data_IF_356500008421
#
_entry.id   IF_356500008421
#
_cell.length_a   1.000
_cell.length_b   1.000
_cell.length_c   1.000
_cell.angle_alpha   90.00
_cell.angle_beta   90.00
_cell.angle_gamma   90.00
#
_symmetry.space_group_name_H-M   'P 1'
#
loop_
_entity.id
_entity.type
_entity.pdbx_description
1 polymer ?
#
# COMPACT_ATOMS: atom_id res chain seq x y z
N UNK A 1 -9.40 -14.26 -7.79
CA UNK A 1 -10.19 -12.39 -7.88
C UNK A 1 -10.40 -11.80 -6.99
N UNK A 2 -10.25 -10.51 -6.82
CA UNK A 2 -10.46 -9.61 -5.56
C UNK A 2 -11.29 -8.32 -6.79
N UNK A 3 -12.36 -7.58 -6.04
CA UNK A 3 -12.56 -6.30 -6.34
C UNK A 3 -13.26 -5.65 -5.25
N UNK A 4 -12.72 -4.67 -5.05
CA UNK A 4 -13.45 -3.47 -3.82
C UNK A 4 -13.63 -2.06 -4.17
N UNK A 5 -14.60 -1.71 -3.02
CA UNK A 5 -14.86 -0.25 -3.24
C UNK A 5 -14.81 0.25 -1.89
N UNK A 6 -14.20 1.77 -2.29
CA UNK A 6 -14.09 2.42 -1.10
C UNK A 6 -14.50 3.83 -1.33
N UNK A 7 -14.56 4.05 -0.04
CA UNK A 7 -14.85 5.62 0.37
C UNK A 7 -14.09 6.14 1.40
N UNK A 8 -13.58 7.43 0.97
CA UNK A 8 -12.36 7.91 2.09
C UNK A 8 -13.35 9.73 2.20
N UNK A 9 -13.22 10.39 3.49
CA UNK A 9 -13.87 11.31 3.75
C UNK A 9 -12.82 12.62 4.54
N UNK A 10 -12.81 13.50 4.26
CA UNK A 10 -12.19 14.41 5.29
C UNK A 10 -12.77 15.10 6.43
N UNK A 11 -12.51 14.55 7.68
CA UNK A 11 -13.31 14.76 8.84
C UNK A 11 -12.58 15.93 9.63
N UNK A 12 -11.41 16.24 9.36
CA UNK A 12 -11.00 17.72 9.67
C UNK A 12 -10.03 18.29 9.34
N UNK A 13 -9.40 19.72 9.28
CA UNK A 13 -8.15 20.12 8.44
C UNK A 13 -6.78 18.63 8.26
N UNK A 14 -6.76 18.08 9.48
CA UNK A 14 -5.69 17.23 9.46
C UNK A 14 -6.39 16.10 8.93
N UNK A 15 -7.58 15.48 9.71
CA UNK A 15 -7.82 13.87 9.61
C UNK A 15 -8.53 13.53 8.34
N UNK A 16 -8.19 12.76 8.21
CA UNK A 16 -9.00 11.74 7.03
C UNK A 16 -9.40 10.56 7.45
N UNK A 17 -10.27 9.53 6.93
CA UNK A 17 -10.59 8.12 7.63
C UNK A 17 -11.32 7.57 5.65
N UNK A 18 -11.08 6.49 5.99
CA UNK A 18 -11.78 5.80 4.92
C UNK A 18 -12.35 4.35 4.92
N UNK A 19 -13.03 3.85 4.45
CA UNK A 19 -13.64 2.34 4.40
C UNK A 19 -13.50 2.01 3.52
N UNK A 20 -13.07 0.79 3.10
CA UNK A 20 -13.13 0.05 2.06
C UNK A 20 -13.75 -1.84 1.92
N UNK A 21 -14.94 -2.12 0.68
CA UNK A 21 -15.30 -3.11 1.16
C UNK A 21 -14.75 -3.85 -0.30
N UNK A 22 -14.57 -4.94 -0.08
CA UNK A 22 -14.09 -6.08 -0.21
C UNK A 22 -14.54 -7.23 -1.23
N UNK A 23 -14.81 -7.88 -2.19
CA UNK A 23 -15.63 -9.07 -2.39
C UNK A 23 -14.09 -10.31 -3.27
N UNK A 24 -13.72 -11.38 -2.49
CA UNK A 24 -12.99 -12.33 -2.58
C UNK A 24 -13.77 -13.48 -3.11
N UNK A 25 -13.03 -14.02 -4.12
CA UNK A 25 -13.40 -15.09 -5.16
C UNK A 25 -12.38 -15.81 -5.37
N UNK A 26 -12.29 -17.01 -4.60
CA UNK A 26 -11.26 -17.54 -4.91
C UNK A 26 -12.18 -19.09 -5.93
N UNK A 27 -11.38 -19.14 -6.90
CA UNK A 27 -11.32 -20.65 -7.60
C UNK A 27 -10.00 -21.85 -7.31
N UNK A 28 -10.63 -22.80 -6.69
CA UNK A 28 -9.52 -23.84 -6.44
C UNK A 28 -10.14 -25.05 -7.08
N UNK A 29 -9.22 -25.42 -7.92
CA UNK A 29 -9.63 -26.28 -9.03
C UNK A 29 -9.05 -27.77 -8.52
N UNK A 30 -9.44 -27.81 -7.54
CA UNK A 30 -9.48 -29.33 -6.70
C UNK A 30 -10.76 -29.04 -5.84
N UNK A 31 -11.67 -28.49 -6.18
CA UNK A 31 -12.86 -28.21 -5.23
C UNK A 31 -14.02 -27.63 -6.39
N UNK A 32 -15.13 -28.45 -6.73
CA UNK A 32 -15.94 -27.84 -7.77
C UNK A 32 -17.28 -26.99 -7.34
N UNK A 33 -16.86 -26.00 -5.91
CA UNK A 33 -17.13 -24.70 -5.83
C UNK A 33 -16.49 -23.76 -5.42
N UNK A 34 -16.93 -22.78 -5.62
CA UNK A 34 -16.61 -21.10 -5.62
C UNK A 34 -16.23 -20.97 -4.28
N UNK A 35 -14.89 -20.59 -3.47
CA UNK A 35 -15.60 -19.84 -2.17
C UNK A 35 -15.08 -18.39 -2.05
N UNK A 36 -16.42 -18.08 -2.13
CA UNK A 36 -16.57 -16.45 -2.49
C UNK A 36 -16.38 -16.03 -0.59
N UNK A 37 -16.34 -14.38 -0.41
CA UNK A 37 -16.18 -14.16 0.85
C UNK A 37 -16.07 -12.68 1.08
N UNK A 38 -16.67 -11.73 1.72
CA UNK A 38 -16.48 -10.65 1.75
C UNK A 38 -15.78 -10.10 2.70
N UNK A 39 -14.56 -8.79 2.61
CA UNK A 39 -13.92 -8.40 3.94
C UNK A 39 -13.86 -6.25 3.95
N UNK A 40 -13.85 -6.21 4.89
CA UNK A 40 -14.15 -4.75 5.27
C UNK A 40 -12.61 -4.40 5.70
N UNK A 41 -12.05 -2.95 5.21
CA UNK A 41 -11.22 -2.30 5.91
C UNK A 41 -11.82 -0.99 6.23
N UNK A 42 -10.86 -0.76 7.43
CA UNK A 42 -10.66 0.55 7.65
C UNK A 42 -9.39 1.54 7.89
N UNK A 43 -9.11 2.76 7.15
CA UNK A 43 -7.91 3.56 7.42
C UNK A 43 -7.99 5.02 8.20
N UNK A 44 -6.99 5.22 8.23
CA UNK A 44 -7.24 7.27 9.14
C UNK A 44 -5.70 7.59 8.58
N UNK A 45 -5.88 8.68 8.67
CA UNK A 45 -4.01 9.72 8.05
C UNK A 45 -4.69 10.96 8.68
N UNK A 46 -3.89 11.26 9.80
CA UNK A 46 -3.70 12.32 10.32
C UNK A 46 -2.36 13.04 9.80
N UNK A 47 -2.41 14.29 9.49
CA UNK A 47 -1.52 15.58 9.13
C UNK A 47 -1.50 16.40 9.57
N UNK A 48 -1.16 16.00 11.16
CA UNK A 48 -0.77 17.46 12.38
C UNK A 48 0.19 18.69 11.65
N UNK A 49 1.06 17.84 10.66
CA UNK A 49 1.59 19.35 9.86
C UNK A 49 1.72 19.28 8.17
N UNK A 50 2.54 20.11 7.52
CA UNK A 50 3.08 19.79 5.48
C UNK A 50 3.70 18.51 5.88
N UNK A 51 5.10 18.32 6.38
CA UNK A 51 5.73 17.36 6.68
C UNK A 51 5.30 16.10 7.01
N UNK A 52 4.64 16.33 7.82
CA UNK A 52 4.63 15.11 8.59
C UNK A 52 3.07 14.16 8.53
N UNK A 53 3.05 13.10 7.80
CA UNK A 53 2.06 12.27 7.69
C UNK A 53 2.12 11.01 8.50
N UNK A 54 0.88 10.95 9.22
CA UNK A 54 1.20 9.33 10.31
C UNK A 54 -0.33 8.98 9.72
N UNK A 55 -0.14 7.28 9.46
CA UNK A 55 -1.59 6.80 9.03
C UNK A 55 -1.63 5.67 10.05
N UNK A 56 -2.51 5.30 10.09
CA UNK A 56 -2.48 3.67 10.29
C UNK A 56 -4.31 2.92 9.61
N UNK A 57 -4.06 1.40 9.32
CA UNK A 57 -4.80 0.72 8.59
C UNK A 57 -4.67 -0.59 9.30
N UNK A 58 -6.52 -1.35 9.26
CA UNK A 58 -6.79 -2.29 9.84
C UNK A 58 -7.39 -3.07 8.47
N UNK A 59 -6.87 -3.92 7.81
CA UNK A 59 -7.83 -5.09 6.89
C UNK A 59 -8.22 -6.18 7.49
N UNK A 60 -9.28 -6.27 6.90
CA UNK A 60 -10.24 -7.36 6.96
C UNK A 60 -10.97 -7.32 8.66
N UNK A 61 -11.90 -6.05 8.81
CA UNK A 61 -12.32 -6.42 10.36
C UNK A 61 -13.49 -7.45 10.80
N UNK A 62 -14.19 -7.82 9.41
CA UNK A 62 -15.08 -8.51 9.40
C UNK A 62 -14.78 -10.20 9.50
N UNK A 63 -13.45 -10.09 10.12
CA UNK A 63 -12.75 -11.94 10.73
C UNK A 63 -13.30 -12.88 9.34
N UNK A 64 -13.44 -12.63 8.39
CA UNK A 64 -13.97 -13.21 7.31
C UNK A 64 -13.90 -14.48 6.96
N UNK A 65 -14.08 -15.87 7.23
CA UNK A 65 -13.54 -17.16 6.61
C UNK A 65 -14.33 -17.49 5.13
N UNK A 66 -13.71 -18.58 4.35
CA UNK A 66 -13.61 -18.61 3.14
C UNK A 66 -15.06 -19.52 3.61
N UNK A 67 -15.85 -19.42 2.69
CA UNK A 67 -17.15 -20.68 2.58
C UNK A 67 -16.76 -21.86 2.40
N UNK A 68 -16.88 -22.66 3.00
CA UNK A 68 -16.17 -24.59 2.85
C UNK A 68 -15.19 -24.48 3.13
N UNK A 69 -14.22 -23.56 4.45
CA UNK A 69 -12.84 -23.70 4.85
C UNK A 69 -12.50 -23.20 5.92
N UNK A 70 -11.71 -24.02 6.97
CA UNK A 70 -11.03 -23.16 8.15
C UNK A 70 -10.33 -21.77 7.69
N UNK A 71 -10.39 -21.63 6.66
CA UNK A 71 -9.51 -20.50 6.29
C UNK A 71 -9.74 -19.39 6.64
N UNK A 72 -9.20 -18.59 7.88
CA UNK A 72 -9.69 -17.09 8.45
C UNK A 72 -8.68 -16.25 6.91
N UNK A 73 -9.18 -15.21 6.95
CA UNK A 73 -8.45 -13.92 6.00
C UNK A 73 -7.83 -13.30 7.03
N UNK A 74 -6.21 -13.52 7.29
CA UNK A 74 -5.77 -12.52 8.37
C UNK A 74 -6.39 -10.85 8.05
N UNK A 75 -6.40 -10.84 9.71
CA UNK A 75 -6.61 -9.23 10.37
C UNK A 75 -5.14 -8.93 10.28
N UNK A 76 -4.84 -7.95 9.53
CA UNK A 76 -3.49 -6.95 9.46
C UNK A 76 -3.82 -5.47 10.10
N UNK A 77 -2.80 -4.98 10.62
CA UNK A 77 -2.56 -3.79 11.45
C UNK A 77 -1.60 -3.52 11.03
N UNK A 78 -1.80 -1.94 10.63
CA UNK A 78 -0.48 -1.26 9.98
C UNK A 78 -0.39 0.03 10.41
N UNK A 79 0.60 0.88 11.07
CA UNK A 79 0.76 2.02 11.26
C UNK A 79 2.20 2.31 10.93
N UNK A 80 1.82 3.47 9.90
CA UNK A 80 3.53 4.37 9.73
C UNK A 80 3.03 5.72 9.68
N UNK A 81 4.24 6.32 9.80
CA UNK A 81 4.40 7.28 9.36
C UNK A 81 5.42 7.75 8.23
N UNK A 82 4.99 9.59 7.34
CA UNK A 82 6.08 9.50 6.56
C UNK A 82 6.01 11.17 6.64
N UNK A 83 7.49 11.53 6.65
CA UNK A 83 8.23 12.96 6.80
C UNK A 83 8.89 13.55 5.64
N UNK A 84 8.29 14.53 5.04
CA UNK A 84 8.71 15.18 3.68
C UNK A 84 9.73 16.24 4.11
N UNK A 85 10.45 16.27 3.88
CA UNK A 85 11.88 17.35 4.03
C UNK A 85 11.62 18.25 2.74
N UNK A 86 11.87 19.18 2.98
CA UNK A 86 12.09 20.98 1.76
C UNK A 86 13.38 20.18 1.33
N UNK A 87 12.68 20.39 -0.24
CA UNK A 87 13.31 19.84 -1.54
C UNK A 87 12.75 18.64 -2.15
N UNK A 88 11.82 17.88 -1.17
CA UNK A 88 10.87 16.91 -2.09
C UNK A 88 11.60 15.68 -1.95
N UNK A 89 12.38 15.53 -0.95
CA UNK A 89 12.67 13.86 -0.19
C UNK A 89 11.87 13.53 0.84
N UNK A 90 11.12 12.36 0.75
CA UNK A 90 10.16 11.47 1.72
C UNK A 90 10.97 10.50 1.91
N UNK A 91 11.01 10.42 3.54
CA UNK A 91 10.98 9.53 4.54
C UNK A 91 9.72 8.65 4.89
N UNK A 92 9.59 7.51 4.60
CA UNK A 92 8.60 6.69 5.33
C UNK A 92 9.28 5.57 6.33
N UNK A 93 8.26 4.98 7.51
CA UNK A 93 8.92 4.25 7.83
C UNK A 93 7.04 3.57 8.41
N UNK A 94 7.00 1.92 7.93
CA UNK A 94 5.64 1.54 8.70
C UNK A 94 5.98 0.17 9.30
N UNK A 95 5.13 -0.14 10.15
CA UNK A 95 5.34 -1.77 10.93
C UNK A 95 3.50 -2.07 10.83
N UNK A 96 3.74 -3.09 10.24
CA UNK A 96 2.59 -3.91 10.10
C UNK A 96 2.62 -5.49 11.31
N UNK A 97 1.60 -5.69 11.58
CA UNK A 97 1.26 -6.65 12.34
C UNK A 97 0.64 -8.04 11.71
N UNK A 98 0.71 -8.97 11.42
CA UNK A 98 0.01 -10.08 10.44
C UNK A 98 -0.25 -11.47 11.66
N UNK A 99 -1.47 -11.56 11.82
CA UNK A 99 -2.23 -12.36 12.86
C UNK A 99 -1.93 -13.48 12.62
N UNK A 100 -0.97 -14.19 11.54
CA UNK A 100 -1.77 -15.56 11.36
C UNK A 100 -0.13 -16.32 11.37
N UNK A 101 1.08 -16.32 10.53
CA UNK A 101 2.18 -16.67 10.17
C UNK A 101 3.61 -15.87 10.86
N UNK A 102 3.49 -14.39 10.92
CA UNK A 102 5.29 -13.92 10.92
C UNK A 102 5.09 -12.70 12.18
N UNK A 103 5.91 -12.44 12.93
CA UNK A 103 5.83 -11.17 13.72
C UNK A 103 6.29 -10.33 13.32
N UNK A 104 6.14 -8.80 14.10
CA UNK A 104 6.32 -7.83 13.85
C UNK A 104 6.94 -7.30 12.47
N UNK A 105 6.57 -6.85 10.91
CA UNK A 105 7.36 -6.20 10.00
C UNK A 105 7.75 -4.98 10.34
N UNK A 106 8.63 -4.76 10.13
CA UNK A 106 9.20 -3.04 9.88
C UNK A 106 9.63 -2.93 8.41
N UNK A 107 8.61 -1.75 7.99
CA UNK A 107 8.96 -1.11 6.32
C UNK A 107 9.87 -0.31 6.60
N UNK A 108 10.76 0.72 5.69
CA UNK A 108 12.01 1.90 6.11
C UNK A 108 11.79 2.03 4.37
N UNK A 109 11.56 3.18 4.02
CA UNK A 109 11.49 3.50 2.59
C UNK A 109 12.21 4.87 2.33
N UNK A 110 12.35 5.63 1.50
CA UNK A 110 13.12 6.87 0.80
C UNK A 110 12.81 7.20 -0.81
N UNK A 111 11.90 7.84 -0.76
CA UNK A 111 11.66 8.59 -1.97
C UNK A 111 12.95 9.77 -1.85
N UNK A 112 13.06 10.27 -3.41
CA UNK A 112 14.22 11.54 -3.22
C UNK A 112 13.49 11.97 -4.98
N UNK A 113 13.24 13.34 -4.61
CA UNK A 113 12.63 13.82 -5.91
C UNK A 113 14.26 14.73 -6.71
N UNK A 114 14.40 13.91 -8.03
CA UNK A 114 15.63 14.67 -8.60
C UNK A 114 15.34 15.66 -9.33
N UNK A 115 13.70 15.41 -10.15
CA UNK A 115 13.73 16.86 -10.63
C UNK A 115 12.28 16.75 -10.88
N UNK A 116 11.16 17.90 -11.55
CA UNK A 116 10.14 17.65 -11.45
C UNK A 116 9.14 16.74 -12.55
N UNK A 117 10.33 15.69 -13.29
CA UNK A 117 9.52 14.30 -13.93
C UNK A 117 9.86 13.09 -13.57
N UNK A 118 11.14 13.22 -12.10
CA UNK A 118 11.44 12.00 -11.68
C UNK A 118 11.73 11.92 -10.37
N UNK A 119 10.97 10.54 -9.63
CA UNK A 119 11.25 10.34 -8.64
C UNK A 119 11.98 9.15 -8.46
N UNK A 120 12.93 8.77 -7.54
CA UNK A 120 13.79 7.52 -7.06
C UNK A 120 12.72 7.04 -6.13
N UNK A 121 12.91 5.69 -5.64
CA UNK A 121 12.55 4.87 -4.15
C UNK A 121 13.25 4.06 -4.01
N UNK A 122 13.40 4.05 -2.88
CA UNK A 122 14.37 2.70 -2.13
C UNK A 122 13.71 2.16 -1.24
N UNK A 123 13.69 1.03 -0.46
CA UNK A 123 12.99 0.92 0.72
C UNK A 123 13.62 -0.68 0.94
N UNK A 124 13.57 -0.93 2.49
CA UNK A 124 13.82 -2.22 3.03
C UNK A 124 12.90 -2.42 3.88
N UNK A 125 12.48 -3.67 3.76
CA UNK A 125 11.68 -4.39 4.89
C UNK A 125 12.32 -5.64 5.77
N UNK A 126 12.01 -5.63 6.74
CA UNK A 126 12.56 -6.61 7.86
C UNK A 126 12.35 -8.32 7.80
N UNK A 127 11.02 -8.47 7.78
CA UNK A 127 10.55 -9.68 7.54
C UNK A 127 9.58 -10.42 6.31
N UNK A 128 9.68 -11.03 5.47
CA UNK A 128 11.17 -11.16 5.50
C UNK A 128 12.14 -10.04 4.79
N UNK A 129 13.48 -10.49 5.26
CA UNK A 129 14.09 -9.12 4.81
C UNK A 129 14.35 -9.13 3.26
N UNK A 130 13.68 -7.73 2.59
CA UNK A 130 13.88 -7.38 1.39
C UNK A 130 14.17 -6.50 0.98
N UNK A 131 14.87 -6.15 -0.21
CA UNK A 131 15.39 -4.43 -0.65
C UNK A 131 14.85 -4.29 -1.92
N UNK A 132 13.83 -2.97 -1.91
CA UNK A 132 13.44 -2.58 -3.37
C UNK A 132 14.27 -1.26 -3.82
N UNK A 133 14.08 -1.16 -4.99
CA UNK A 133 14.51 -0.37 -5.50
C UNK A 133 13.29 0.58 -6.38
N UNK A 134 13.68 1.31 -7.08
CA UNK A 134 12.24 1.90 -8.08
C UNK A 134 12.82 3.66 -8.72
N UNK A 135 12.24 3.87 -9.94
CA UNK A 135 12.19 5.21 -10.61
C UNK A 135 10.60 5.29 -10.87
N UNK A 136 10.18 6.61 -10.87
CA UNK A 136 8.68 6.88 -11.81
C UNK A 136 9.36 8.26 -12.13
N UNK A 137 8.43 8.24 -13.34
CA UNK A 137 8.69 9.54 -14.68
C UNK A 137 7.41 9.92 -14.59
N UNK A 138 7.24 11.37 -14.50
CA UNK A 138 5.78 11.83 -14.46
C UNK A 138 6.09 12.40 -16.22
N UNK A 139 5.05 12.43 -16.90
CA UNK A 139 4.32 13.47 -17.88
C UNK A 139 3.46 13.42 -17.42
N UNK A 140 3.05 14.61 -18.51
CA UNK A 140 1.77 15.12 -18.96
C UNK A 140 0.27 14.12 -18.41
N UNK A 141 -0.19 14.53 -17.78
CA UNK A 141 -1.19 13.39 -17.13
C UNK A 141 -1.12 11.83 -17.14
N UNK A 142 0.36 11.47 -16.87
CA UNK A 142 0.75 9.86 -17.12
C UNK A 142 2.01 9.71 -15.92
N UNK A 143 1.92 9.08 -15.23
CA UNK A 143 2.92 8.33 -14.58
C UNK A 143 3.36 7.14 -14.61
N UNK A 144 4.66 6.54 -15.03
CA UNK A 144 4.98 5.11 -15.19
C UNK A 144 6.38 5.07 -14.14
N UNK A 145 5.89 3.92 -13.50
CA UNK A 145 6.95 3.44 -12.18
C UNK A 145 7.27 2.23 -12.79
N UNK A 146 8.59 2.00 -12.57
CA UNK A 146 9.66 0.98 -12.45
C UNK A 146 10.29 0.53 -11.41
N UNK A 147 9.79 -0.50 -10.56
CA UNK A 147 10.08 -1.18 -8.98
C UNK A 147 11.16 -1.97 -9.43
N UNK A 148 12.27 -2.27 -8.64
CA UNK A 148 12.57 -4.52 -8.54
C UNK A 148 12.60 -4.25 -7.26
N UNK A 149 11.81 -5.39 -6.57
CA UNK A 149 12.15 -6.13 -5.14
C UNK A 149 13.30 -7.18 -5.48
N UNK A 150 14.38 -7.35 -4.38
CA UNK A 150 14.70 -8.41 -3.88
C UNK A 150 14.30 -9.47 -2.92
N UNK A 151 13.81 -10.63 -3.00
CA UNK A 151 13.74 -11.45 -2.69
C UNK A 151 14.67 -12.43 -2.13
N UNK A 152 14.80 -12.81 -1.38
CA UNK A 152 15.98 -13.74 -0.57
C UNK A 152 16.40 -15.31 -1.02
N UNK A 153 14.69 -15.60 -1.61
CA UNK A 153 14.89 -16.83 -2.08
C UNK A 153 14.21 -16.57 -3.22
N UNK A 154 13.55 -15.69 -4.10
CA UNK A 154 13.26 -15.72 -5.70
C UNK A 154 14.04 -14.74 -6.32
N UNK A 155 15.47 -14.35 -5.98
CA UNK A 155 16.40 -13.22 -6.54
C UNK A 155 15.03 -11.67 -6.65
N UNK A 156 15.59 -10.97 -8.13
CA UNK A 156 15.32 -10.12 -8.21
C UNK A 156 13.61 -10.16 -9.48
N UNK A 157 12.73 -9.45 -8.58
CA UNK A 157 11.25 -9.28 -9.43
C UNK A 157 11.07 -7.76 -9.38
N UNK A 158 10.73 -7.81 -11.32
CA UNK A 158 10.60 -6.33 -11.67
C UNK A 158 9.07 -6.27 -11.57
N UNK A 159 8.52 -4.59 -11.73
CA UNK A 159 7.31 -4.34 -11.43
C UNK A 159 7.38 -2.95 -12.29
N UNK A 160 6.31 -2.96 -13.12
CA UNK A 160 6.12 -1.94 -14.06
C UNK A 160 4.18 -1.74 -13.54
N UNK A 161 4.31 -0.56 -12.83
CA UNK A 161 3.00 0.51 -13.31
C UNK A 161 2.61 1.80 -13.64
N UNK A 162 1.54 1.49 -14.53
CA UNK A 162 1.12 2.93 -15.34
C UNK A 162 0.53 3.44 -14.81
N UNK A 163 0.05 5.22 -14.53
CA UNK A 163 -1.45 5.68 -14.05
C UNK A 163 -1.91 6.48 -14.62
N UNK A 164 -2.61 6.73 -15.19
CA UNK A 164 -3.01 8.03 -15.86
C UNK A 164 -4.14 9.02 -15.17
N UNK A 165 -3.50 10.27 -15.15
CA UNK A 165 -4.08 11.46 -14.45
C UNK A 165 -4.95 12.30 -15.26
N UNK A 166 -5.95 13.03 -15.24
CA UNK A 166 -6.92 13.63 -16.26
C UNK A 166 -6.83 15.18 -15.33
N UNK A 167 -6.24 16.00 -16.50
CA UNK A 167 -6.55 17.21 -15.86
C UNK A 167 -5.47 17.69 -14.94
N UNK A 168 -4.12 17.32 -15.03
CA UNK A 168 -2.72 17.31 -14.43
C UNK A 168 -1.58 17.81 -15.31
N UNK A 169 -1.06 19.24 -15.84
CA UNK A 169 0.19 19.34 -16.15
C UNK A 169 1.37 18.74 -15.32
N UNK A 170 1.26 19.55 -14.38
CA UNK A 170 2.55 18.93 -13.48
C UNK A 170 2.67 17.54 -12.67
N UNK A 171 3.42 16.35 -13.20
CA UNK A 171 2.94 15.15 -12.14
C UNK A 171 3.21 15.23 -10.61
N UNK A 172 3.86 16.45 -9.86
CA UNK A 172 3.84 16.14 -8.39
C UNK A 172 2.84 17.74 -7.72
N UNK A 173 2.36 18.45 -7.97
CA UNK A 173 1.61 19.08 -7.97
C UNK A 173 0.75 18.49 -6.83
N UNK A 174 0.35 18.34 -5.53
CA UNK A 174 -0.58 18.47 -5.17
C UNK A 174 -0.85 19.80 -3.67
#
# INVERSE_FOLDING_TARGET
SKASLGYAKQLSKTICAGINLNYHNVHIDDSPTNANTMSGDFGIICRPTKSLTLGSYIRNISNSQYSGSDTIIPAQIQVGAAYSFYGGHTICVDVDRNSLVHGITAHIGVIGRINDNVKILAGVSTQPMTVGVGAEFGFKGFLLQFAARRNQYLGWIPAVSVCWRRGEDKPWER
#
